data_IF_349383278327
#
_entry.id   IF_349383278327
#
_cell.length_a   1.000
_cell.length_b   1.000
_cell.length_c   1.000
_cell.angle_alpha   90.00
_cell.angle_beta   90.00
_cell.angle_gamma   90.00
#
_symmetry.space_group_name_H-M   'P 1'
#
loop_
_entity.id
_entity.type
_entity.pdbx_description
1 polymer ?
#
# COMPACT_ATOMS: atom_id res chain seq x y z
N UNK A 1 17.95 11.22 8.44
CA UNK A 1 17.50 10.42 7.63
C UNK A 1 19.10 9.83 7.14
N UNK A 2 19.62 10.24 6.69
CA UNK A 2 20.68 10.28 6.18
C UNK A 2 21.73 8.95 7.27
N UNK A 3 21.30 9.52 8.17
CA UNK A 3 22.18 8.81 9.08
C UNK A 3 21.51 7.23 9.47
N UNK A 4 19.77 7.34 9.28
CA UNK A 4 19.22 6.25 9.80
C UNK A 4 19.49 5.19 8.93
N UNK A 5 19.65 5.85 7.44
CA UNK A 5 19.57 4.74 5.99
C UNK A 5 20.75 4.16 6.17
N UNK A 6 21.97 4.28 6.88
CA UNK A 6 23.34 3.68 6.91
C UNK A 6 22.86 2.52 8.21
N UNK A 7 21.56 2.14 8.51
CA UNK A 7 21.75 1.37 9.59
C UNK A 7 20.39 0.17 9.13
N UNK A 8 19.71 0.73 7.62
CA UNK A 8 18.49 0.38 7.29
C UNK A 8 18.36 -0.14 6.20
N UNK A 9 17.61 -1.60 5.88
CA UNK A 9 17.51 -1.44 3.93
C UNK A 9 16.63 -1.07 3.65
N UNK A 10 15.45 -0.32 4.26
CA UNK A 10 14.14 0.15 3.56
C UNK A 10 14.04 1.53 4.73
N UNK A 11 13.92 2.39 4.20
CA UNK A 11 13.06 3.80 5.07
C UNK A 11 11.90 4.10 4.57
N UNK A 12 10.58 3.89 5.70
CA UNK A 12 9.35 4.29 4.98
C UNK A 12 9.11 6.29 5.98
N UNK A 13 8.99 6.57 4.85
CA UNK A 13 8.82 8.04 5.28
C UNK A 13 7.05 8.41 4.97
N UNK A 14 6.77 8.52 6.19
CA UNK A 14 5.08 9.49 5.69
C UNK A 14 5.22 10.75 5.56
N UNK A 15 4.95 11.67 4.83
CA UNK A 15 5.23 13.12 5.08
C UNK A 15 4.16 13.90 5.56
N UNK A 16 4.28 14.38 7.06
CA UNK A 16 3.39 14.84 7.98
C UNK A 16 2.62 16.26 7.30
N UNK A 17 3.54 16.56 6.75
CA UNK A 17 2.76 17.91 5.48
C UNK A 17 1.28 17.52 5.11
N UNK A 18 1.58 16.57 4.63
CA UNK A 18 0.19 15.61 3.32
C UNK A 18 -1.06 15.52 4.73
N UNK A 19 -0.70 15.77 5.80
CA UNK A 19 -2.09 15.28 6.96
C UNK A 19 -3.19 16.83 6.90
N UNK A 20 -2.55 17.50 6.04
CA UNK A 20 -3.32 18.95 5.83
C UNK A 20 -4.37 18.71 5.21
N UNK A 21 -3.70 17.53 3.65
CA UNK A 21 -5.05 17.55 2.88
C UNK A 21 -5.93 16.55 3.18
N UNK A 22 -6.08 15.94 4.30
CA UNK A 22 -6.54 15.16 4.78
C UNK A 22 -8.06 15.62 6.10
N UNK A 23 -7.17 16.52 6.98
CA UNK A 23 -7.70 17.51 7.80
C UNK A 23 -8.32 18.17 7.71
N UNK A 24 -9.68 18.56 8.08
CA UNK A 24 -10.52 19.65 8.73
C UNK A 24 -10.17 20.58 9.92
N UNK A 25 -10.71 21.65 9.96
CA UNK A 25 -10.38 22.88 10.95
C UNK A 25 -10.83 21.91 12.20
N UNK A 26 -11.94 20.88 12.15
CA UNK A 26 -12.36 20.54 13.62
C UNK A 26 -10.94 19.41 14.07
N UNK A 27 -10.31 18.90 12.89
CA UNK A 27 -9.18 18.05 13.40
C UNK A 27 -8.47 18.04 14.34
N UNK A 28 -8.20 17.63 15.45
CA UNK A 28 -6.95 18.10 16.81
C UNK A 28 -5.53 17.68 15.82
N UNK A 29 -4.83 18.40 16.62
CA UNK A 29 -3.47 17.67 16.64
C UNK A 29 -3.37 16.08 16.79
N UNK A 30 -3.78 15.87 17.97
CA UNK A 30 -3.33 14.09 18.44
C UNK A 30 -4.20 13.55 17.18
N UNK A 31 -5.47 13.93 16.65
CA UNK A 31 -6.11 12.78 15.59
C UNK A 31 -5.91 13.09 14.47
N UNK A 32 -4.84 13.50 13.84
CA UNK A 32 -3.70 13.87 12.81
C UNK A 32 -3.09 12.92 12.81
N UNK A 33 -1.80 12.66 13.78
CA UNK A 33 -0.83 12.02 13.92
C UNK A 33 -1.41 10.88 13.90
N UNK A 34 -2.90 10.52 14.64
CA UNK A 34 -2.82 9.16 15.05
C UNK A 34 -3.49 8.57 13.04
N UNK A 35 -4.19 9.62 12.93
CA UNK A 35 -4.44 9.24 11.06
C UNK A 35 -2.99 8.76 10.57
N UNK A 36 -1.90 9.24 10.88
CA UNK A 36 -0.20 8.99 10.05
C UNK A 36 -0.05 7.69 10.53
N UNK A 37 -0.31 7.51 12.18
CA UNK A 37 0.18 6.24 12.57
C UNK A 37 -0.98 5.13 12.05
N UNK A 38 -1.91 5.29 12.11
CA UNK A 38 -3.11 4.05 11.00
C UNK A 38 -2.19 3.75 10.26
N UNK A 39 -1.83 4.83 9.29
CA UNK A 39 -1.46 4.62 7.53
C UNK A 39 0.03 3.35 7.51
N UNK A 40 0.70 3.77 8.88
CA UNK A 40 1.60 3.37 8.89
C UNK A 40 1.50 1.90 9.66
N UNK A 41 0.73 1.73 10.39
CA UNK A 41 0.16 0.10 10.74
C UNK A 41 -0.39 -0.66 10.19
N UNK A 42 -1.19 -0.21 8.83
CA UNK A 42 -2.10 -0.99 8.12
C UNK A 42 -1.21 -1.01 6.65
N UNK A 43 0.00 -0.39 6.82
CA UNK A 43 1.05 -0.58 5.62
C UNK A 43 2.21 -2.00 6.11
N UNK A 44 2.22 -1.87 7.54
CA UNK A 44 3.08 -2.88 8.14
C UNK A 44 2.33 -4.54 8.47
N UNK A 45 1.05 -4.27 8.34
CA UNK A 45 0.83 -4.84 8.77
C UNK A 45 -0.04 -6.02 7.27
N UNK A 46 -0.17 -5.34 6.53
CA UNK A 46 -0.07 -5.89 4.87
C UNK A 46 0.81 -6.31 4.27
N UNK A 47 2.05 -5.89 4.84
CA UNK A 47 3.52 -6.55 3.94
C UNK A 47 3.64 -8.12 5.26
N UNK A 48 2.65 -8.26 6.24
CA UNK A 48 3.08 -9.24 7.17
C UNK A 48 1.87 -9.81 6.66
N UNK A 49 0.71 -9.81 6.55
CA UNK A 49 -0.42 -10.59 6.13
C UNK A 49 0.09 -11.41 4.76
N UNK A 50 0.44 -10.65 3.53
CA UNK A 50 1.02 -11.56 2.40
C UNK A 50 1.87 -12.62 2.69
N UNK A 51 2.43 -12.95 4.01
CA UNK A 51 3.38 -14.12 4.50
C UNK A 51 2.58 -14.69 5.08
N UNK A 52 1.65 -14.50 6.18
CA UNK A 52 1.31 -15.08 7.13
C UNK A 52 -0.16 -15.43 6.86
N UNK A 53 -0.80 -14.81 5.72
CA UNK A 53 -2.45 -15.12 5.95
C UNK A 53 -2.45 -15.87 4.29
N UNK A 54 -3.36 -17.02 4.52
CA UNK A 54 -3.93 -17.55 3.19
C UNK A 54 -4.42 -16.07 2.00
N UNK A 55 -4.50 -16.74 0.83
CA UNK A 55 -5.38 -15.93 0.01
C UNK A 55 -4.68 -16.70 -1.70
N UNK A 56 -5.32 -15.92 -2.18
CA UNK A 56 -5.43 -16.05 -3.69
C UNK A 56 -3.71 -16.47 -4.39
N UNK A 57 -2.94 -15.36 -3.59
CA UNK A 57 -1.40 -14.90 -4.28
C UNK A 57 -0.86 -14.80 -2.94
N UNK A 58 0.16 -15.76 -2.87
CA UNK A 58 1.05 -15.69 -1.39
C UNK A 58 2.28 -15.58 -2.10
N UNK A 59 2.90 -14.68 -1.41
CA UNK A 59 4.20 -14.32 -1.43
C UNK A 59 5.18 -14.74 0.28
N UNK A 60 6.13 -15.32 -0.19
CA UNK A 60 7.51 -15.48 0.56
C UNK A 60 8.36 -14.66 1.43
N UNK A 61 8.83 -14.46 2.17
CA UNK A 61 10.01 -13.37 2.77
C UNK A 61 10.73 -13.36 1.92
N UNK A 62 11.27 -13.89 1.03
CA UNK A 62 12.38 -13.73 -0.31
C UNK A 62 12.15 -13.14 -1.23
N UNK A 63 10.89 -12.81 -1.50
CA UNK A 63 10.12 -11.87 -2.67
C UNK A 63 10.02 -10.56 -2.31
N UNK A 64 9.70 -10.73 -0.80
CA UNK A 64 9.58 -9.24 -0.08
C UNK A 64 10.50 -8.67 -0.28
N UNK A 65 11.89 -9.14 0.31
CA UNK A 65 13.55 -9.13 0.65
C UNK A 65 14.04 -8.31 -0.86
N UNK A 66 13.71 -9.39 -1.79
CA UNK A 66 14.34 -8.55 -3.03
C UNK A 66 13.70 -7.10 -3.62
N UNK A 67 12.39 -6.95 -3.20
CA UNK A 67 11.29 -5.83 -3.56
C UNK A 67 12.32 -4.92 -2.72
N UNK A 68 12.72 -5.21 -1.28
CA UNK A 68 12.69 -4.13 -0.45
C UNK A 68 14.68 -3.65 0.11
N UNK A 69 15.09 -4.50 -0.47
CA UNK A 69 16.77 -4.56 -0.25
C UNK A 69 17.54 -3.35 -0.91
N UNK A 70 16.90 -2.97 -2.06
CA UNK A 70 17.01 -1.79 -3.33
C UNK A 70 16.56 -0.15 -2.91
N UNK A 71 15.97 -0.33 -2.12
CA UNK A 71 14.82 0.72 -2.15
C UNK A 71 15.40 2.09 -1.46
N UNK A 72 16.55 2.14 -0.10
CA UNK A 72 16.38 3.09 0.58
C UNK A 72 15.30 3.74 1.22
N UNK A 73 14.77 4.76 0.23
CA UNK A 73 13.32 5.61 0.59
C UNK A 73 12.53 4.75 0.34
N UNK A 74 10.68 4.77 1.33
CA UNK A 74 10.13 3.86 0.72
C UNK A 74 8.69 4.85 0.79
N UNK A 75 7.43 4.83 0.55
CA UNK A 75 6.60 5.44 0.91
C UNK A 75 5.41 4.33 0.54
N UNK A 76 4.41 4.85 1.27
CA UNK A 76 3.11 3.77 1.02
C UNK A 76 1.85 4.68 1.32
N UNK A 77 0.63 4.18 0.49
CA UNK A 77 -0.53 4.43 0.44
C UNK A 77 -1.12 2.91 0.57
N UNK A 78 -2.84 3.37 0.98
CA UNK A 78 -3.45 2.75 1.25
C UNK A 78 -5.04 3.00 0.78
N UNK A 79 -5.91 2.23 0.02
CA UNK A 79 -7.04 3.12 -0.35
C UNK A 79 -8.07 1.04 0.11
N UNK A 80 -9.24 1.67 0.21
CA UNK A 80 -10.46 0.74 0.16
C UNK A 80 -11.88 1.21 -0.27
N UNK A 81 -12.83 0.29 -1.37
CA UNK A 81 -13.88 -0.10 -1.76
C UNK A 81 -14.73 -1.11 -1.63
N UNK A 82 -16.15 -0.85 -1.61
CA UNK A 82 -17.20 -1.67 -1.92
C UNK A 82 -17.72 -1.46 -3.08
N UNK A 83 -18.56 -2.52 -3.79
CA UNK A 83 -19.73 -2.21 -4.59
C UNK A 83 -19.05 -2.71 -6.26
N UNK A 84 -19.65 -2.12 -6.82
CA UNK A 84 -19.00 -2.46 -8.29
C UNK A 84 -18.05 -1.68 -8.39
N UNK A 85 -16.56 -2.07 -9.12
CA UNK A 85 -15.73 -1.96 -9.55
C UNK A 85 -14.55 -1.46 -8.22
N UNK A 86 -14.81 -2.08 -7.46
CA UNK A 86 -14.31 -2.30 -6.15
C UNK A 86 -12.72 -2.04 -6.40
N UNK A 87 -12.34 -2.62 -7.26
CA UNK A 87 -11.42 -3.23 -7.33
C UNK A 87 -10.28 -1.74 -8.22
N UNK A 88 -10.86 -1.39 -8.82
CA UNK A 88 -10.37 -0.47 -9.46
C UNK A 88 -10.32 0.97 -8.42
N UNK A 89 -11.62 1.34 -7.84
CA UNK A 89 -11.70 2.10 -6.98
C UNK A 89 -10.99 2.38 -5.66
N UNK A 90 -10.59 0.88 -5.42
CA UNK A 90 -9.38 0.72 -4.06
C UNK A 90 -7.92 1.27 -4.90
N UNK A 91 -8.00 0.75 -5.55
CA UNK A 91 -6.41 0.91 -6.62
C UNK A 91 -6.16 2.52 -6.19
N UNK A 92 -7.40 3.49 -6.80
CA UNK A 92 -7.25 4.74 -7.64
C UNK A 92 -7.15 5.19 -5.98
N UNK A 93 -8.25 4.89 -4.75
CA UNK A 93 -7.82 5.42 -3.84
C UNK A 93 -6.15 5.53 -2.92
N UNK A 94 -5.83 4.27 -3.38
CA UNK A 94 -4.65 3.74 -2.40
C UNK A 94 -3.33 4.67 -3.69
N UNK A 95 -3.30 4.99 -4.68
CA UNK A 95 -2.28 5.63 -5.36
C UNK A 95 -2.87 7.17 -5.08
N UNK A 96 -4.04 7.80 -5.13
CA UNK A 96 -4.15 8.87 -4.62
C UNK A 96 -4.55 9.18 -3.33
N UNK A 97 -3.70 8.62 -2.56
CA UNK A 97 -3.42 8.58 -0.88
C UNK A 97 -2.57 10.20 -0.47
N UNK A 98 -3.18 10.66 -0.10
CA UNK A 98 -2.30 12.11 0.29
C UNK A 98 -1.31 12.24 0.97
N UNK A 99 -0.98 10.75 1.91
CA UNK A 99 0.22 10.73 2.49
C UNK A 99 1.06 9.73 0.85
N UNK A 100 0.85 9.80 0.52
CA UNK A 100 1.97 9.18 -1.16
C UNK A 100 2.21 10.51 -1.99
N UNK A 101 3.21 10.72 -2.23
CA UNK A 101 4.05 11.50 -3.03
C UNK A 101 3.67 11.25 -4.26
N UNK A 102 3.14 11.82 -5.44
CA UNK A 102 3.02 11.42 -6.57
C UNK A 102 4.52 11.17 -7.50
N UNK A 103 4.97 12.80 -7.26
CA UNK A 103 6.09 11.56 -7.60
C UNK A 103 7.27 10.99 -7.42
N UNK A 104 7.28 10.37 -6.43
CA UNK A 104 7.84 8.81 -5.76
C UNK A 104 7.41 7.92 -6.37
N UNK A 105 6.21 7.65 -6.77
CA UNK A 105 5.20 6.98 -7.51
C UNK A 105 5.80 6.32 -8.76
N UNK A 106 5.82 7.62 -9.40
CA UNK A 106 6.67 7.55 -10.80
C UNK A 106 7.95 6.97 -11.21
N UNK A 107 8.71 7.51 -9.61
CA UNK A 107 10.53 6.93 -9.56
C UNK A 107 10.77 6.08 -9.02
N UNK A 108 9.02 5.18 -8.50
CA UNK A 108 9.76 3.85 -7.91
C UNK A 108 10.42 2.58 -8.82
N UNK A 109 11.81 2.52 -8.07
CA UNK A 109 12.06 0.82 -9.27
C UNK A 109 11.46 -0.08 -8.29
N UNK A 110 10.92 -0.31 -7.49
CA UNK A 110 9.81 -1.65 -6.89
C UNK A 110 8.91 -1.01 -6.68
N UNK A 111 7.50 -1.96 -6.36
CA UNK A 111 6.74 -1.77 -6.00
C UNK A 111 6.06 -2.87 -5.10
N UNK A 112 5.40 -2.89 -3.88
CA UNK A 112 4.88 -4.40 -3.42
C UNK A 112 3.03 -3.73 -3.18
N UNK A 113 2.54 -4.51 -3.93
CA UNK A 113 1.10 -4.27 -3.98
C UNK A 113 0.58 -5.43 -3.33
N UNK A 114 -0.34 -5.36 -2.25
CA UNK A 114 -1.37 -5.79 -1.24
C UNK A 114 -2.63 -5.58 -1.48
N UNK A 115 -3.25 -6.67 -2.02
CA UNK A 115 -4.52 -6.77 -2.30
C UNK A 115 -5.17 -8.07 -0.98
N UNK A 116 -6.03 -7.36 -0.34
CA UNK A 116 -6.77 -7.67 0.98
C UNK A 116 -8.69 -7.64 0.37
N UNK A 117 -9.10 -8.79 0.99
CA UNK A 117 -10.51 -8.73 0.64
C UNK A 117 -11.34 -9.90 1.21
N UNK A 118 -12.45 -9.83 1.20
CA UNK A 118 -13.38 -11.07 1.85
C UNK A 118 -12.68 -12.47 1.05
N UNK A 119 -13.94 -13.54 1.18
CA UNK A 119 -13.81 -14.89 0.76
C UNK A 119 -14.55 -14.71 -0.56
N UNK A 120 -15.06 -13.49 -1.05
CA UNK A 120 -15.76 -13.31 -2.07
C UNK A 120 -14.85 -12.78 -3.45
N UNK A 121 -13.47 -12.51 -2.88
CA UNK A 121 -12.77 -11.60 -3.80
C UNK A 121 -12.32 -12.80 -4.94
N UNK A 122 -12.34 -11.55 -5.98
CA UNK A 122 -11.82 -12.69 -7.32
C UNK A 122 -10.23 -12.69 -7.93
N UNK A 123 -10.16 -13.61 -8.34
CA UNK A 123 -8.42 -13.43 -9.37
C UNK A 123 -8.96 -12.24 -10.08
N UNK A 124 -9.67 -11.90 -10.74
CA UNK A 124 -10.30 -10.78 -11.67
C UNK A 124 -10.12 -9.76 -11.31
N UNK A 125 -10.16 -9.34 -10.05
CA UNK A 125 -10.56 -8.51 -9.13
C UNK A 125 -8.70 -8.11 -8.51
N UNK A 126 -8.07 -9.01 -8.53
CA UNK A 126 -6.93 -9.06 -8.16
C UNK A 126 -5.78 -8.39 -9.55
N UNK A 127 -6.15 -8.98 -10.48
CA UNK A 127 -5.26 -8.30 -12.03
C UNK A 127 -5.26 -7.52 -12.26
N UNK A 128 -6.99 -6.91 -12.48
CA UNK A 128 -7.52 -5.22 -12.51
C UNK A 128 -6.73 -3.87 -11.55
N UNK A 129 -6.70 -4.40 -10.03
CA UNK A 129 -5.34 -3.61 -8.94
C UNK A 129 -4.25 -3.73 -9.74
N UNK A 130 -3.78 -4.94 -10.07
CA UNK A 130 -2.28 -4.82 -10.55
C UNK A 130 -2.04 -4.23 -11.80
N UNK A 131 -3.02 -4.23 -12.94
CA UNK A 131 -2.82 -3.36 -13.97
C UNK A 131 -3.03 -2.05 -13.32
N UNK A 132 -4.29 -1.54 -13.08
CA UNK A 132 -4.28 0.02 -12.86
C UNK A 132 -3.27 0.24 -12.07
N UNK A 133 -2.43 -0.04 -11.38
CA UNK A 133 -0.87 0.50 -10.49
C UNK A 133 0.37 0.97 -11.48
N UNK A 134 0.12 -0.45 -12.50
CA UNK A 134 1.09 -0.81 -13.28
C UNK A 134 1.43 0.72 -13.99
N UNK A 135 -0.01 1.28 -15.04
CA UNK A 135 0.05 2.27 -15.12
C UNK A 135 0.63 3.45 -14.66
N UNK A 136 0.69 3.50 -13.21
CA UNK A 136 1.08 4.68 -12.84
C UNK A 136 2.80 4.55 -12.36
N UNK A 137 3.35 3.44 -12.30
CA UNK A 137 4.68 3.34 -12.40
C UNK A 137 5.57 3.12 -13.78
N UNK A 138 6.87 3.51 -13.79
CA UNK A 138 7.74 3.50 -14.53
C UNK A 138 7.94 1.81 -15.57
N UNK A 139 8.14 1.56 -16.87
CA UNK A 139 8.00 0.27 -17.36
C UNK A 139 9.52 -0.18 -16.92
N UNK A 140 9.95 -1.39 -16.28
CA UNK A 140 10.47 -2.12 -15.77
C UNK A 140 10.72 -1.74 -14.20
N UNK A 141 10.30 -1.50 -13.11
CA UNK A 141 9.87 -1.36 -12.06
C UNK A 141 10.05 -2.78 -11.96
N UNK A 142 10.17 -2.99 -10.59
CA UNK A 142 9.99 -4.40 -10.04
C UNK A 142 9.04 -4.62 -9.24
N UNK A 143 7.67 -5.43 -10.14
CA UNK A 143 6.09 -5.16 -9.37
C UNK A 143 6.06 -6.45 -8.83
N UNK A 144 6.07 -6.47 -7.47
CA UNK A 144 5.51 -7.77 -7.18
C UNK A 144 4.20 -7.62 -6.24
N UNK A 145 3.17 -8.67 -6.17
CA UNK A 145 1.76 -8.75 -5.69
C UNK A 145 1.60 -9.69 -5.11
N UNK A 146 0.48 -9.53 -4.22
CA UNK A 146 -0.20 -10.44 -2.83
C UNK A 146 -0.98 -10.57 -2.70
N UNK A 147 -1.98 -11.25 -2.33
CA UNK A 147 -3.46 -10.98 -2.08
C UNK A 147 -3.80 -11.82 -0.68
N UNK A 148 -4.60 -11.67 0.49
CA UNK A 148 -5.09 -12.30 1.44
C UNK A 148 -6.30 -11.87 1.85
N UNK A 149 -6.55 -12.78 2.23
CA UNK A 149 -8.43 -12.86 2.39
C UNK A 149 -8.53 -12.05 4.20
N UNK A 150 -9.48 -11.68 4.41
CA UNK A 150 -9.57 -10.82 5.85
C UNK A 150 -11.56 -11.41 5.89
N UNK A 151 -11.67 -11.71 7.09
CA UNK A 151 -13.68 -12.00 7.21
C UNK A 151 -13.59 -10.81 7.75
N UNK A 152 -12.75 -9.55 7.94
CA UNK A 152 -13.53 -8.18 8.54
C UNK A 152 -13.81 -7.46 6.80
N UNK A 153 -12.95 -7.76 6.20
CA UNK A 153 -13.53 -7.51 4.59
C UNK A 153 -14.52 -7.71 3.61
N UNK A 154 -15.32 -8.65 4.18
CA UNK A 154 -16.57 -8.52 3.36
C UNK A 154 -17.12 -7.81 2.84
N UNK A 155 -17.58 -8.20 1.27
CA UNK A 155 -18.23 -7.22 -0.31
C UNK A 155 -16.94 -5.71 -0.32
N UNK A 156 -15.96 -6.10 0.71
CA UNK A 156 -14.88 -5.12 0.59
C UNK A 156 -13.88 -5.31 -0.09
N UNK A 157 -12.73 -4.27 -0.65
CA UNK A 157 -11.32 -4.60 -0.93
C UNK A 157 -10.55 -3.75 -0.60
N UNK A 158 -9.32 -3.95 -0.09
CA UNK A 158 -8.27 -3.10 0.42
C UNK A 158 -7.32 -3.09 -0.25
N UNK A 159 -6.43 -2.17 -0.71
CA UNK A 159 -5.37 -2.20 -1.74
C UNK A 159 -4.05 -1.16 -0.68
#
# INVERSE_FOLDING_TARGET
>A
LEEISKYVDTLIIIPNQNLFRIVNEKTTFIDAFKMADNVLHSGVRSVTDLITMPGLINLDFADIRTVMHEMGKAMMGTGEAEGEDRAIKAAEAAISNPLLDNSSMKGAKGVLINITGGLDMTLFEVDEVANRIKEEVEPGANIIFGSAFSSELQEKLRV
#
